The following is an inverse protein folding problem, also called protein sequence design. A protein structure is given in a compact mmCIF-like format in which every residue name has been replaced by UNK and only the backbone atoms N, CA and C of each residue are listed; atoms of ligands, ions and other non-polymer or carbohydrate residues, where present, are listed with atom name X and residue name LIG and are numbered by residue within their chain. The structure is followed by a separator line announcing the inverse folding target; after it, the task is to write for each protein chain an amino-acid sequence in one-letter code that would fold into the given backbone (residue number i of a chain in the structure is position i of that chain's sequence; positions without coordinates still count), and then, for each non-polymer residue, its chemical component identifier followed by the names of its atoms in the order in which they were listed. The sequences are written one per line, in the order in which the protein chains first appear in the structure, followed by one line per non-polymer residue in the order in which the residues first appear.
data_IF_990211460916
#
_entry.id   IF_990211460916
#
_cell.length_a   1.000
_cell.length_b   1.000
_cell.length_c   1.000
_cell.angle_alpha   90.00
_cell.angle_beta   90.00
_cell.angle_gamma   90.00
#
_symmetry.space_group_name_H-M   'P 1'
#
loop_
_entity.id
_entity.type
_entity.pdbx_description
1 polymer ?
#
# COMPACT_ATOMS: atom_id res chain seq x y z
N UNK A 1 -42.59 4.24 5.62
CA UNK A 1 -42.03 3.96 6.96
C UNK A 1 -41.21 5.11 7.21
N UNK A 2 -41.11 5.57 8.50
CA UNK A 2 -40.71 6.82 8.72
C UNK A 2 -39.17 5.86 9.37
N UNK A 3 -37.92 6.88 9.48
CA UNK A 3 -36.80 6.05 10.02
C UNK A 3 -36.73 5.96 11.91
N UNK A 4 -37.66 7.30 12.64
CA UNK A 4 -37.90 6.96 13.40
C UNK A 4 -38.47 5.47 14.27
N UNK A 5 -39.42 5.10 13.22
CA UNK A 5 -40.46 3.77 13.32
C UNK A 5 -39.25 2.63 13.30
N UNK A 6 -38.29 2.62 12.21
CA UNK A 6 -36.95 1.31 11.95
C UNK A 6 -36.26 1.51 13.37
N UNK A 7 -36.11 2.64 14.04
CA UNK A 7 -34.88 2.61 14.71
C UNK A 7 -35.80 2.32 16.01
N UNK A 8 -36.79 2.21 16.32
CA UNK A 8 -37.79 1.80 17.54
C UNK A 8 -37.84 0.34 17.72
N UNK A 9 -37.99 -0.37 16.04
CA UNK A 9 -38.24 -2.05 16.05
C UNK A 9 -37.02 -2.73 16.03
N UNK A 10 -35.92 -1.68 15.62
CA UNK A 10 -34.50 -2.37 15.49
C UNK A 10 -33.69 -2.44 17.09
N UNK A 11 -34.33 -1.73 17.76
CA UNK A 11 -33.91 -1.61 19.66
C UNK A 11 -34.57 -3.19 20.09
N UNK A 12 -36.16 -3.07 19.80
CA UNK A 12 -36.75 -4.14 20.39
C UNK A 12 -35.98 -5.26 20.06
N UNK A 13 -35.69 -5.50 18.77
CA UNK A 13 -34.72 -6.73 17.99
C UNK A 13 -33.78 -6.99 18.59
N UNK A 14 -33.43 -5.91 19.57
CA UNK A 14 -31.64 -6.29 19.98
C UNK A 14 -30.61 -5.75 19.03
N UNK A 15 -31.00 -5.33 17.45
CA UNK A 15 -29.65 -4.86 16.54
C UNK A 15 -29.38 -3.62 17.21
N UNK A 16 -27.77 -3.50 17.43
CA UNK A 16 -26.93 -2.38 17.55
C UNK A 16 -26.16 -1.31 16.82
N UNK A 17 -26.25 -2.34 15.88
CA UNK A 17 -25.08 -1.41 14.42
C UNK A 17 -26.48 -1.08 13.10
N UNK A 18 -26.27 0.20 13.21
CA UNK A 18 -27.56 0.44 11.56
C UNK A 18 -26.58 1.07 10.59
N UNK A 19 -26.31 0.57 9.86
CA UNK A 19 -25.87 1.12 8.11
C UNK A 19 -26.70 1.28 7.74
N UNK A 20 -26.76 2.35 6.54
CA UNK A 20 -27.32 3.05 5.60
C UNK A 20 -26.37 3.47 4.40
N UNK A 21 -26.05 2.69 3.55
CA UNK A 21 -25.68 2.89 2.38
C UNK A 21 -26.59 3.98 1.24
N UNK A 22 -26.27 5.45 1.32
CA UNK A 22 -27.32 6.13 0.46
C UNK A 22 -25.99 6.70 -0.59
N UNK A 23 -27.16 6.05 -1.96
CA UNK A 23 -26.45 6.18 -3.36
C UNK A 23 -26.85 7.91 -3.08
N UNK A 24 -25.27 8.98 -4.51
CA UNK A 24 -25.30 9.96 -4.71
C UNK A 24 -26.92 11.49 -5.00
N UNK A 25 -28.01 10.41 -6.08
CA UNK A 25 -28.92 10.42 -5.92
C UNK A 25 -29.93 10.95 -4.70
N UNK A 26 -29.72 10.71 -3.61
CA UNK A 26 -30.27 10.93 -2.50
C UNK A 26 -29.78 11.38 -2.03
N UNK A 27 -28.98 12.52 -1.87
CA UNK A 27 -27.88 13.13 -0.88
C UNK A 27 -28.56 14.50 -0.56
N UNK A 28 -30.18 14.85 -0.68
CA UNK A 28 -30.98 15.29 -0.20
C UNK A 28 -31.71 14.52 1.06
N UNK A 29 -31.41 12.98 1.50
CA UNK A 29 -31.61 12.88 2.96
C UNK A 29 -30.84 12.76 3.63
N UNK A 30 -29.43 13.54 3.57
CA UNK A 30 -28.40 13.43 4.60
C UNK A 30 -28.50 13.88 5.61
N UNK A 31 -29.22 15.08 5.75
CA UNK A 31 -30.03 16.11 6.86
C UNK A 31 -30.62 15.29 7.45
N UNK A 32 -31.87 14.58 7.31
CA UNK A 32 -33.02 13.95 7.92
C UNK A 32 -32.21 12.58 8.44
N UNK A 33 -31.10 11.64 8.06
CA UNK A 33 -30.98 10.78 8.21
C UNK A 33 -29.79 11.18 9.57
N UNK A 34 -28.91 12.23 9.59
CA UNK A 34 -28.46 12.35 10.48
C UNK A 34 -28.84 13.12 11.62
N UNK A 35 -30.04 14.07 11.15
CA UNK A 35 -31.04 14.75 12.35
C UNK A 35 -31.50 13.23 13.18
N UNK A 36 -31.55 12.00 12.66
CA UNK A 36 -31.98 10.81 13.71
C UNK A 36 -30.61 10.23 13.96
N UNK A 37 -29.62 11.11 14.63
CA UNK A 37 -28.23 10.23 15.13
C UNK A 37 -27.46 9.63 14.33
N UNK A 38 -27.44 9.33 12.61
CA UNK A 38 -26.55 8.72 12.27
C UNK A 38 -25.26 9.45 11.79
N UNK A 39 -24.55 9.06 11.94
CA UNK A 39 -22.62 10.00 11.57
C UNK A 39 -21.99 9.20 10.48
N UNK A 40 -21.55 10.39 9.69
CA UNK A 40 -20.84 9.47 8.47
C UNK A 40 -19.37 8.26 8.77
N UNK A 41 -19.64 7.35 7.74
CA UNK A 41 -18.38 6.08 8.51
C UNK A 41 -17.50 6.46 7.25
N UNK A 42 -17.82 6.38 5.91
CA UNK A 42 -17.06 6.46 4.89
C UNK A 42 -17.73 6.60 3.47
N UNK A 43 -17.18 7.31 2.59
CA UNK A 43 -18.18 7.50 1.39
C UNK A 43 -17.36 7.15 0.22
N UNK A 44 -17.95 6.83 -1.26
CA UNK A 44 -17.37 6.78 -2.32
C UNK A 44 -17.71 7.78 -3.10
N UNK A 45 -17.33 7.33 -5.13
CA UNK A 45 -17.46 8.50 -5.47
C UNK A 45 -19.47 8.58 -6.10
N UNK A 46 -19.70 7.80 -5.67
CA UNK A 46 -21.12 7.15 -5.90
C UNK A 46 -22.16 6.96 -4.77
N UNK A 47 -21.43 6.89 -3.31
CA UNK A 47 -22.31 6.92 -2.32
C UNK A 47 -21.83 7.03 -0.72
N UNK A 48 -22.81 7.71 0.19
CA UNK A 48 -22.35 7.79 1.43
C UNK A 48 -22.82 6.83 2.21
N UNK A 49 -21.61 6.34 3.19
CA UNK A 49 -22.15 5.34 4.35
C UNK A 49 -22.28 6.04 5.50
N UNK A 50 -23.42 6.02 6.12
CA UNK A 50 -23.62 6.43 7.63
C UNK A 50 -23.87 4.94 8.28
N UNK A 51 -23.51 5.23 9.77
CA UNK A 51 -23.90 4.50 10.44
C UNK A 51 -25.10 5.14 11.93
N UNK A 52 -25.55 4.45 12.69
CA UNK A 52 -25.57 4.49 13.96
C UNK A 52 -25.72 3.75 15.09
N UNK A 53 -25.47 3.68 16.55
CA UNK A 53 -25.55 3.00 17.60
C UNK A 53 -26.49 2.58 18.06
N UNK A 54 -27.53 1.73 18.41
CA UNK A 54 -28.79 1.91 18.77
C UNK A 54 -28.73 2.20 20.52
N UNK A 55 -27.74 1.31 20.83
CA UNK A 55 -27.25 0.97 22.68
C UNK A 55 -26.86 2.35 23.25
N UNK A 56 -26.90 2.88 24.74
CA UNK A 56 -26.01 3.74 25.20
C UNK A 56 -24.78 3.51 25.65
N UNK A 57 -24.50 2.18 25.29
CA UNK A 57 -22.77 1.87 25.43
C UNK A 57 -21.89 2.64 24.53
N UNK A 58 -21.07 2.35 24.69
CA UNK A 58 -20.04 2.81 23.66
C UNK A 58 -20.22 1.54 22.43
N UNK A 59 -19.72 2.16 21.30
CA UNK A 59 -19.82 1.53 20.58
C UNK A 59 -18.71 0.74 19.57
N UNK A 60 -19.00 -0.32 18.93
CA UNK A 60 -17.66 -0.96 18.65
C UNK A 60 -17.46 -1.08 17.14
N UNK A 61 -18.52 -0.41 16.34
CA UNK A 61 -18.55 -0.38 15.22
C UNK A 61 -16.70 -0.10 14.76
N UNK A 62 -16.11 -0.47 13.97
CA UNK A 62 -14.66 0.25 13.32
C UNK A 62 -14.67 1.42 12.52
N UNK A 63 -13.65 1.85 13.09
CA UNK A 63 -13.48 2.91 12.19
C UNK A 63 -13.55 3.10 10.75
N UNK A 64 -13.31 3.85 9.71
CA UNK A 64 -13.30 3.78 8.62
C UNK A 64 -11.56 3.92 8.30
N UNK A 65 -11.11 3.27 6.81
CA UNK A 65 -9.93 2.99 6.66
C UNK A 65 -8.96 4.32 6.65
N UNK A 66 -8.22 4.34 7.72
CA UNK A 66 -7.59 4.80 8.78
C UNK A 66 -5.28 4.82 8.23
N UNK A 67 -5.46 3.71 6.71
CA UNK A 67 -3.97 3.89 6.62
C UNK A 67 -4.14 4.15 4.77
N UNK A 68 -2.91 4.91 4.29
CA UNK A 68 -2.88 4.86 2.33
C UNK A 68 -1.93 3.48 2.57
N UNK A 69 -1.65 2.91 1.49
CA UNK A 69 -0.78 2.24 1.19
C UNK A 69 -0.03 2.69 -0.18
N UNK A 70 0.91 3.13 0.29
CA UNK A 70 2.11 3.53 -0.89
C UNK A 70 3.22 2.69 -0.86
N UNK A 71 3.46 2.52 -2.28
CA UNK A 71 5.05 1.52 -3.26
C UNK A 71 6.17 2.30 -3.49
N UNK A 72 7.22 1.53 -2.82
CA UNK A 72 8.85 1.95 -3.80
C UNK A 72 9.13 1.22 -4.50
N UNK A 73 9.56 1.08 -5.48
CA UNK A 73 10.15 -0.14 -6.34
C UNK A 73 11.66 0.22 -6.31
N UNK A 74 12.48 -0.29 -5.41
CA UNK A 74 13.78 -0.58 -5.64
C UNK A 74 14.19 -1.79 -7.19
N UNK A 75 14.56 -0.97 -8.28
CA UNK A 75 15.25 -1.96 -9.43
C UNK A 75 16.53 -1.71 -9.62
N UNK A 76 17.10 -2.61 -9.60
CA UNK A 76 18.21 -2.63 -9.80
C UNK A 76 18.89 -3.56 -11.64
N UNK A 77 19.87 -3.18 -12.23
CA UNK A 77 20.47 -3.78 -13.30
C UNK A 77 21.82 -4.69 -12.89
N UNK A 78 21.75 -5.50 -13.67
CA UNK A 78 23.22 -6.11 -13.93
C UNK A 78 24.03 -5.49 -14.12
N UNK A 79 24.21 -4.31 -14.17
CA UNK A 79 25.94 -3.50 -14.05
C UNK A 79 25.25 -2.58 -12.43
N UNK A 80 24.82 -2.90 -11.86
CA UNK A 80 24.76 -2.47 -10.50
C UNK A 80 23.88 -0.83 -10.47
N UNK A 81 23.27 -0.58 -11.64
CA UNK A 81 22.62 0.75 -11.48
C UNK A 81 21.46 0.56 -11.21
N UNK A 82 20.75 1.54 -10.32
CA UNK A 82 19.43 1.64 -9.95
C UNK A 82 18.47 2.57 -10.74
N UNK A 83 17.28 2.13 -10.88
CA UNK A 83 16.28 3.05 -11.50
C UNK A 83 15.66 4.47 -10.69
N UNK A 84 16.03 5.34 -11.17
CA UNK A 84 15.24 6.54 -10.25
C UNK A 84 14.78 7.77 -11.30
N UNK A 85 14.06 8.59 -10.32
CA UNK A 85 12.86 9.56 -11.30
C UNK A 85 13.01 10.52 -10.76
N UNK A 86 13.13 11.53 -11.71
CA UNK A 86 12.67 13.20 -10.84
C UNK A 86 10.80 13.25 -10.98
N UNK A 87 10.59 13.74 -10.22
CA UNK A 87 8.66 14.13 -9.65
C UNK A 87 8.27 15.29 -10.93
N UNK A 88 7.75 14.94 -11.49
CA UNK A 88 6.95 16.17 -12.70
C UNK A 88 6.10 17.47 -11.68
N UNK A 89 5.41 16.79 -10.79
CA UNK A 89 4.58 16.67 -9.76
C UNK A 89 4.61 16.34 -8.48
N UNK A 90 3.93 17.24 -7.46
CA UNK A 90 4.40 16.94 -5.65
C UNK A 90 5.70 17.74 -4.79
N UNK A 91 6.09 17.10 -3.76
CA UNK A 91 6.83 17.75 -2.98
C UNK A 91 8.13 17.95 -3.49
N UNK A 92 8.92 17.14 -4.20
CA UNK A 92 10.25 17.06 -4.54
C UNK A 92 10.36 17.59 -6.59
N UNK A 93 9.00 18.01 -6.61
CA UNK A 93 8.94 19.46 -8.25
C UNK A 93 10.05 20.40 -7.60
N UNK A 94 11.09 20.34 -9.32
CA UNK A 94 12.00 21.07 -9.27
C UNK A 94 13.40 21.81 -8.06
N UNK A 95 13.25 20.66 -7.44
CA UNK A 95 14.57 20.22 -6.51
C UNK A 95 15.52 19.59 -7.30
N UNK A 96 15.37 18.84 -8.60
CA UNK A 96 16.19 17.92 -8.87
C UNK A 96 16.74 17.02 -8.47
N UNK A 97 16.33 16.48 -7.17
CA UNK A 97 16.08 15.37 -6.34
C UNK A 97 16.00 14.17 -7.19
N UNK A 98 17.01 12.76 -7.09
CA UNK A 98 16.60 11.32 -7.81
C UNK A 98 15.89 10.68 -6.74
N UNK A 99 14.75 10.00 -6.87
CA UNK A 99 14.41 9.11 -6.00
C UNK A 99 13.99 7.69 -6.66
N UNK A 100 13.73 7.02 -6.21
CA UNK A 100 13.52 5.31 -6.67
C UNK A 100 11.85 5.47 -7.31
N UNK A 101 11.18 5.18 -8.11
CA UNK A 101 10.00 4.83 -8.44
C UNK A 101 8.95 4.99 -7.54
N UNK A 102 7.85 5.43 -7.06
CA UNK A 102 6.84 5.41 -5.61
C UNK A 102 5.17 5.61 -6.45
N UNK A 103 4.18 4.86 -5.48
CA UNK A 103 3.29 5.11 -6.09
C UNK A 103 2.47 4.94 -4.86
N UNK A 104 0.76 4.86 -5.06
CA UNK A 104 -0.17 4.17 -4.49
C UNK A 104 -0.93 3.41 -4.66
N UNK A 105 -1.04 2.45 -3.63
CA UNK A 105 -2.19 1.36 -3.96
C UNK A 105 -3.43 1.48 -4.00
N UNK A 106 -3.94 1.19 -5.67
CA UNK A 106 -5.66 1.40 -5.94
C UNK A 106 -6.12 0.34 -4.84
N UNK A 107 -7.64 0.86 -4.68
CA UNK A 107 -8.62 -0.16 -4.10
C UNK A 107 -8.52 -0.96 -4.67
N UNK A 108 -8.57 -2.76 -3.93
CA UNK A 108 -8.39 -3.70 -4.35
C UNK A 108 -7.33 -4.29 -5.67
N UNK A 109 -6.12 -3.64 -5.35
CA UNK A 109 -5.00 -3.82 -6.06
C UNK A 109 -4.14 -4.54 -5.28
N UNK A 110 -3.37 -5.40 -5.51
CA UNK A 110 -2.56 -6.53 -5.32
C UNK A 110 -1.49 -5.77 -4.76
N UNK A 111 -0.78 -5.79 -3.87
CA UNK A 111 1.03 -4.68 -3.65
C UNK A 111 1.83 -5.03 -4.41
N UNK A 112 2.32 -6.59 -5.13
CA UNK A 112 2.94 -6.55 -6.01
C UNK A 112 2.91 -6.02 -7.77
N UNK A 113 1.10 -6.21 -7.79
CA UNK A 113 0.44 -5.42 -9.03
C UNK A 113 0.73 -3.92 -9.22
N UNK A 114 0.72 -3.38 -7.41
CA UNK A 114 0.77 -2.05 -8.04
C UNK A 114 2.15 -1.42 -8.15
N UNK A 115 2.80 -2.05 -7.67
CA UNK A 115 4.40 -1.50 -7.54
C UNK A 115 4.95 -1.80 -9.24
N UNK A 116 4.46 -2.86 -9.88
CA UNK A 116 5.12 -3.07 -11.20
C UNK A 116 4.27 -2.17 -12.08
N UNK A 117 2.93 -2.09 -11.57
CA UNK A 117 2.19 -0.79 -13.17
C UNK A 117 2.76 0.69 -12.66
N UNK A 118 3.09 1.19 -11.22
CA UNK A 118 3.83 2.46 -10.78
C UNK A 118 5.30 2.06 -11.72
N UNK A 119 5.81 1.36 -11.93
CA UNK A 119 7.10 1.40 -12.34
C UNK A 119 6.98 1.02 -14.07
N UNK A 120 6.36 0.54 -13.90
CA UNK A 120 5.70 0.84 -16.22
C UNK A 120 5.32 2.64 -16.21
N UNK A 121 4.58 2.64 -15.33
CA UNK A 121 3.36 4.28 -15.79
C UNK A 121 4.54 5.11 -15.66
N UNK A 122 5.67 5.15 -14.69
CA UNK A 122 6.46 6.11 -14.52
C UNK A 122 7.81 6.30 -15.67
N UNK A 123 8.14 4.64 -16.05
CA UNK A 123 9.22 4.76 -16.88
C UNK A 123 9.49 4.19 -17.48
N UNK A 124 8.29 3.05 -17.77
CA UNK A 124 8.15 2.51 -19.45
C UNK A 124 8.62 0.66 -19.08
N UNK A 125 9.45 0.77 -17.63
CA UNK A 125 10.14 -0.49 -17.73
C UNK A 125 9.12 -1.53 -17.33
N UNK A 126 9.33 -2.91 -18.05
CA UNK A 126 8.58 -3.82 -17.06
C UNK A 126 9.11 -4.64 -16.15
N UNK A 127 8.62 -5.00 -15.78
CA UNK A 127 9.54 -5.47 -14.18
C UNK A 127 8.28 -7.24 -13.79
N UNK A 128 9.51 -7.52 -12.75
CA UNK A 128 8.72 -8.70 -12.09
C UNK A 128 8.80 -8.63 -10.18
N UNK A 129 7.96 -8.77 -9.77
CA UNK A 129 8.04 -8.45 -8.37
C UNK A 129 9.00 -9.71 -7.60
N UNK A 130 9.68 -9.55 -6.97
CA UNK A 130 10.98 -10.02 -6.25
C UNK A 130 10.15 -10.44 -5.20
N UNK A 131 10.10 -9.53 -4.11
CA UNK A 131 9.91 -9.43 -2.49
C UNK A 131 9.47 -8.17 -2.10
N UNK A 132 8.77 -7.71 -1.00
CA UNK A 132 8.72 -6.89 -0.01
C UNK A 132 9.71 -6.47 0.40
N UNK A 133 10.52 -5.61 1.02
CA UNK A 133 11.85 -5.87 1.37
C UNK A 133 12.02 -4.93 3.02
N UNK A 134 11.68 -4.20 3.29
CA UNK A 134 10.49 -3.28 3.94
C UNK A 134 9.90 -2.77 3.81
N UNK A 135 8.94 -2.09 5.58
CA UNK A 135 7.59 -0.95 5.32
C UNK A 135 7.81 -0.14 6.14
N UNK A 136 7.50 1.11 5.92
CA UNK A 136 7.48 2.02 7.28
C UNK A 136 5.84 2.54 7.27
N UNK A 137 5.70 3.12 8.57
CA UNK A 137 4.46 3.50 9.14
C UNK A 137 4.89 5.48 9.43
N UNK A 138 4.07 6.19 8.57
CA UNK A 138 3.79 7.64 9.04
C UNK A 138 2.74 8.20 9.59
N UNK A 139 2.30 8.87 10.38
CA UNK A 139 1.35 9.63 10.76
C UNK A 139 1.01 10.87 10.73
N UNK A 140 -0.09 11.63 10.11
CA UNK A 140 -0.86 12.87 9.47
C UNK A 140 -0.19 12.73 8.17
N UNK A 141 0.35 12.35 7.76
CA UNK A 141 0.65 12.70 6.15
C UNK A 141 0.05 12.80 5.37
N UNK A 142 -1.87 12.91 5.37
CA UNK A 142 -2.77 13.41 4.59
C UNK A 142 -4.13 12.91 5.14
N UNK A 143 -4.69 14.08 4.97
CA UNK A 143 -5.88 14.61 5.90
C UNK A 143 -6.40 13.38 7.24
N UNK A 144 -5.09 13.87 8.45
CA UNK A 144 -5.31 13.20 9.42
C UNK A 144 -5.05 11.80 8.93
N UNK A 145 -5.24 10.56 7.93
CA UNK A 145 -4.22 9.67 7.82
C UNK A 145 -2.95 9.12 8.39
N UNK A 146 -3.01 8.18 8.51
CA UNK A 146 -1.58 7.51 8.15
C UNK A 146 -1.09 6.99 6.82
N UNK A 147 0.16 6.52 6.93
CA UNK A 147 0.64 5.93 5.54
C UNK A 147 1.64 4.78 6.38
N UNK A 148 1.46 3.40 5.31
CA UNK A 148 1.92 2.21 5.67
C UNK A 148 2.55 2.25 3.94
N UNK A 149 4.00 2.42 3.81
CA UNK A 149 5.00 2.66 2.89
C UNK A 149 5.91 0.92 2.77
N UNK A 150 5.58 0.42 1.52
CA UNK A 150 6.01 -0.68 1.47
C UNK A 150 7.43 -0.53 0.38
N UNK A 151 8.40 -1.15 0.58
CA UNK A 151 10.05 -0.77 -0.03
C UNK A 151 9.46 -2.49 -0.56
N UNK A 152 9.62 -2.64 -2.10
CA UNK A 152 9.47 -4.01 -2.65
C UNK A 152 11.06 -3.92 -3.55
N UNK A 153 11.45 -4.99 -3.92
CA UNK A 153 12.39 -5.52 -4.46
C UNK A 153 11.78 -6.23 -6.17
N UNK A 154 12.12 -5.64 -7.45
CA UNK A 154 12.11 -5.66 -8.28
C UNK A 154 13.14 -6.07 -9.19
N UNK A 155 12.49 -7.39 -10.33
CA UNK A 155 13.79 -7.36 -11.19
C UNK A 155 13.44 -6.66 -12.84
N UNK A 156 13.98 -5.79 -13.41
CA UNK A 156 13.33 -5.26 -14.62
C UNK A 156 14.14 -6.36 -15.62
N UNK A 157 13.57 -6.39 -16.58
CA UNK A 157 12.73 -7.36 -17.80
C UNK A 157 13.10 -6.71 -18.87
N UNK A 158 12.84 -5.24 -19.09
CA UNK A 158 13.36 -4.06 -20.26
C UNK A 158 14.30 -3.04 -19.15
N UNK A 159 14.90 -2.43 -20.57
CA UNK A 159 16.05 -1.53 -20.14
C UNK A 159 15.90 -0.27 -20.53
N UNK A 160 15.09 0.26 -22.01
CA UNK A 160 14.91 0.90 -22.42
C UNK A 160 13.99 1.70 -21.94
N UNK A 161 14.64 3.05 -21.19
CA UNK A 161 12.99 4.00 -20.56
C UNK A 161 12.20 4.23 -21.84
N UNK A 162 11.39 4.63 -21.51
CA UNK A 162 9.87 5.12 -22.43
C UNK A 162 9.10 6.36 -21.24
N UNK A 163 9.66 7.44 -21.01
CA UNK A 163 8.86 8.28 -19.61
C UNK A 163 7.65 8.31 -20.01
N UNK A 164 6.41 8.67 -18.97
CA UNK A 164 5.15 9.26 -19.50
C UNK A 164 5.63 10.73 -18.72
N UNK A 165 5.51 11.64 -19.83
CA UNK A 165 6.25 13.23 -19.62
C UNK A 165 4.82 13.37 -18.52
N UNK A 166 3.55 13.31 -18.18
CA UNK A 166 2.81 13.79 -17.70
C UNK A 166 3.10 13.55 -16.26
N UNK A 167 3.89 12.55 -15.67
CA UNK A 167 4.17 12.28 -14.22
C UNK A 167 5.50 12.60 -14.19
N UNK A 168 6.56 12.03 -14.90
CA UNK A 168 8.03 12.41 -14.42
C UNK A 168 8.62 13.67 -15.45
N UNK A 169 9.81 14.06 -14.86
CA UNK A 169 10.46 15.10 -15.03
C UNK A 169 11.73 14.32 -16.01
N UNK A 170 12.54 12.88 -15.22
CA UNK A 170 13.31 12.38 -15.88
C UNK A 170 13.43 11.41 -15.40
N UNK A 171 13.53 10.19 -16.05
CA UNK A 171 14.36 8.82 -15.31
C UNK A 171 15.59 8.64 -16.08
N UNK A 172 16.06 7.81 -15.13
CA UNK A 172 17.79 6.94 -15.41
C UNK A 172 17.84 5.65 -14.92
N UNK A 173 18.76 5.04 -15.62
CA UNK A 173 19.68 4.28 -14.71
C UNK A 173 20.65 4.92 -14.14
N UNK A 174 20.88 4.72 -12.46
CA UNK A 174 21.85 5.72 -12.27
C UNK A 174 22.56 4.68 -11.44
N UNK A 175 24.70 4.75 -11.72
CA UNK A 175 25.43 3.89 -10.38
C UNK A 175 24.66 3.93 -9.22
N UNK A 176 24.51 2.54 -8.72
CA UNK A 176 24.23 2.47 -6.76
C UNK A 176 25.10 3.78 -6.12
N UNK A 177 26.24 4.12 -6.76
CA UNK A 177 27.51 4.34 -5.93
C UNK A 177 26.87 6.09 -6.48
N UNK A 178 26.82 6.73 -7.27
CA UNK A 178 26.70 7.82 -7.55
C UNK A 178 25.14 8.34 -7.10
N UNK A 179 24.22 7.17 -6.59
CA UNK A 179 22.69 7.55 -6.09
C UNK A 179 23.17 7.80 -4.41
N UNK A 180 24.19 6.96 -4.34
CA UNK A 180 24.71 7.29 -2.76
C UNK A 180 25.12 8.47 -2.55
N UNK A 181 25.40 9.30 -3.33
CA UNK A 181 26.10 10.28 -3.15
C UNK A 181 25.14 11.37 -3.77
N UNK A 182 24.10 11.31 -3.87
CA UNK A 182 23.05 12.04 -4.11
C UNK A 182 22.45 13.07 -2.87
N UNK A 183 22.07 14.18 -3.23
CA UNK A 183 21.44 15.00 -1.65
C UNK A 183 20.74 14.53 -0.98
N UNK A 184 19.68 14.09 -1.72
CA UNK A 184 18.68 13.71 -1.23
C UNK A 184 18.76 12.25 -0.28
N UNK A 185 19.35 11.39 -0.64
CA UNK A 185 19.90 10.46 0.26
C UNK A 185 20.95 10.98 1.01
N UNK A 186 21.90 11.94 1.09
CA UNK A 186 22.79 12.39 2.11
C UNK A 186 21.85 12.95 2.99
N UNK A 187 20.49 13.76 2.40
CA UNK A 187 19.99 14.47 3.79
C UNK A 187 19.32 13.84 4.54
N UNK A 188 18.32 13.11 3.74
CA UNK A 188 17.07 12.04 4.49
C UNK A 188 17.45 10.48 4.77
N UNK A 189 17.57 10.28 6.21
CA UNK A 189 17.51 9.22 6.94
C UNK A 189 16.75 7.50 6.10
N UNK A 190 15.80 8.40 5.68
CA UNK A 190 14.19 7.21 5.04
C UNK A 190 15.06 6.67 4.01
N UNK A 191 15.24 7.56 3.02
CA UNK A 191 16.18 7.21 1.83
C UNK A 191 17.52 6.29 1.81
N UNK A 192 18.51 7.00 2.42
CA UNK A 192 19.34 5.68 3.44
C UNK A 192 19.40 4.68 3.97
N UNK A 193 17.74 4.27 4.56
CA UNK A 193 17.93 2.95 4.58
C UNK A 193 17.05 2.14 3.95
N UNK A 194 16.43 2.89 2.58
CA UNK A 194 15.71 2.33 1.38
C UNK A 194 16.94 1.57 0.64
N UNK A 195 18.60 2.65 0.63
CA UNK A 195 19.52 2.42 0.13
C UNK A 195 20.27 1.24 0.34
N UNK A 196 20.66 1.28 2.00
CA UNK A 196 21.12 0.28 2.34
C UNK A 196 20.86 -1.15 2.17
N UNK A 197 19.00 -1.07 2.80
CA UNK A 197 17.91 -2.25 2.48
C UNK A 197 18.29 -3.11 0.70
N UNK A 198 18.29 -2.30 0.04
CA UNK A 198 18.07 -2.74 -1.36
C UNK A 198 19.92 -3.20 -1.83
N UNK A 199 20.95 -2.48 -1.54
CA UNK A 199 22.48 -2.98 -1.55
C UNK A 199 22.55 -4.08 -0.77
N UNK A 200 21.94 -4.25 0.72
CA UNK A 200 21.93 -5.92 1.18
C UNK A 200 21.13 -7.00 0.74
N UNK A 201 20.22 -6.20 -0.46
CA UNK A 201 19.19 -7.69 -0.77
C UNK A 201 20.10 -7.58 -2.37
N UNK A 202 20.97 -7.07 -3.43
CA UNK A 202 21.62 -7.10 -3.97
C UNK A 202 22.97 -7.55 -3.71
N UNK A 203 23.49 -7.70 -2.17
CA UNK A 203 24.41 -8.91 -1.93
C UNK A 203 24.25 -9.96 -1.44
N UNK A 204 22.51 -10.09 -1.33
CA UNK A 204 22.15 -11.65 -0.78
C UNK A 204 22.09 -11.63 0.86
N UNK A 205 22.74 -10.61 1.60
CA UNK A 205 22.70 -10.68 2.65
C UNK A 205 21.39 -9.94 3.49
N UNK A 206 19.96 -10.08 2.83
CA UNK A 206 19.03 -9.67 3.39
C UNK A 206 17.95 -10.47 2.74
N UNK A 207 17.34 -11.03 3.15
CA UNK A 207 16.02 -11.62 2.70
C UNK A 207 14.58 -10.93 3.13
N UNK A 208 13.62 -10.68 2.18
CA UNK A 208 12.53 -9.70 2.44
C UNK A 208 11.49 -10.82 2.91
N UNK A 209 10.26 -10.30 2.12
CA UNK A 209 9.26 -11.54 2.01
C UNK A 209 8.89 -11.48 0.60
N UNK A 210 7.97 -12.97 0.24
CA UNK A 210 7.72 -13.13 -0.80
C UNK A 210 5.80 -13.49 -0.81
N UNK A 211 5.77 -13.25 -2.16
CA UNK A 211 3.80 -13.58 -1.44
C UNK A 211 3.85 -15.20 -1.44
N UNK A 212 2.62 -15.54 -0.68
CA UNK A 212 2.68 -17.17 -1.24
C UNK A 212 0.70 -16.86 -1.24
N UNK A 213 0.32 -17.67 -2.35
CA UNK A 213 -1.26 -17.85 -2.40
C UNK A 213 -1.66 -19.11 -1.37
N UNK A 214 -2.79 -18.17 -0.99
CA UNK A 214 -3.60 -18.89 -0.20
C UNK A 214 -4.66 -18.95 -0.10
N UNK A 215 -5.36 -19.83 -0.23
CA UNK A 215 -7.19 -20.45 -0.32
C UNK A 215 -7.52 -19.78 1.16
N UNK A 216 -8.34 -19.03 1.19
CA UNK A 216 -9.21 -18.28 1.89
C UNK A 216 -10.04 -19.24 2.65
N UNK A 217 -10.49 -19.87 4.07
CA UNK A 217 -11.62 -20.30 4.65
C UNK A 217 -12.58 -19.94 4.50
N UNK A 218 -12.86 -18.97 4.51
CA UNK A 218 -14.55 -18.07 4.39
C UNK A 218 -14.77 -17.90 3.22
N UNK A 219 -14.11 -17.19 2.19
CA UNK A 219 -14.22 -16.56 0.76
C UNK A 219 -14.04 -17.63 -0.14
N UNK A 220 -14.27 -17.45 -1.09
CA UNK A 220 -13.69 -18.19 -2.97
C UNK A 220 -12.75 -17.18 -3.45
N UNK A 221 -11.75 -16.20 -2.99
CA UNK A 221 -11.27 -15.50 -3.50
C UNK A 221 -9.73 -15.99 -2.98
N UNK A 222 -9.28 -16.08 -4.26
CA UNK A 222 -7.05 -15.62 -3.36
C UNK A 222 -7.02 -14.46 -2.65
N UNK A 223 -5.76 -15.33 -1.32
CA UNK A 223 -4.83 -14.46 -0.80
C UNK A 223 -4.02 -14.30 -0.97
N UNK A 224 -3.19 -13.27 -0.70
CA UNK A 224 -1.55 -13.55 -0.88
C UNK A 224 -1.01 -13.17 1.19
N UNK A 225 -0.43 -14.24 1.47
CA UNK A 225 0.76 -14.33 2.83
C UNK A 225 2.20 -13.98 2.05
N UNK A 226 2.16 -12.91 2.47
CA UNK A 226 3.74 -12.21 2.43
C UNK A 226 4.69 -12.79 3.63
N UNK A 227 5.76 -13.57 3.37
CA UNK A 227 6.36 -13.89 4.07
C UNK A 227 7.99 -14.50 3.95
N UNK A 228 8.82 -14.35 4.88
CA UNK A 228 10.03 -14.72 4.33
C UNK A 228 10.43 -16.51 4.02
N UNK A 229 10.31 -16.69 2.78
CA UNK A 229 10.72 -18.52 2.46
C UNK A 229 11.71 -19.04 2.57
N UNK A 230 12.87 -18.18 2.61
CA UNK A 230 14.05 -18.56 3.09
C UNK A 230 14.09 -19.45 4.47
N UNK A 231 13.58 -18.61 5.59
CA UNK A 231 13.55 -19.20 6.82
C UNK A 231 12.79 -20.25 7.48
N UNK A 232 11.65 -20.20 6.28
CA UNK A 232 10.40 -21.36 6.38
C UNK A 232 11.20 -22.42 5.89
N UNK A 233 12.11 -22.89 5.32
CA UNK A 233 12.52 -23.69 3.95
C UNK A 233 13.73 -24.00 5.16
N UNK A 234 14.40 -23.54 5.62
CA UNK A 234 15.62 -24.15 5.96
C UNK A 234 14.90 -24.47 7.33
N UNK A 235 13.99 -24.26 7.89
CA UNK A 235 13.58 -25.35 9.38
C UNK A 235 13.11 -27.05 8.61
N UNK A 236 12.76 -26.50 7.34
CA UNK A 236 11.98 -28.47 7.18
C UNK A 236 12.96 -28.93 6.96
N UNK A 237 14.55 -28.47 6.11
CA UNK A 237 15.43 -29.48 5.75
C UNK A 237 16.38 -29.95 7.24
N UNK A 238 16.22 -29.49 8.07
CA UNK A 238 16.85 -29.80 9.52
C UNK A 238 16.08 -30.79 10.51
N UNK A 239 14.93 -30.71 10.00
CA UNK A 239 13.70 -32.11 10.42
C UNK A 239 13.39 -33.32 10.02
N UNK A 240 14.11 -33.61 8.24
CA UNK A 240 14.49 -34.54 8.12
C UNK A 240 16.13 -35.03 8.28
N UNK A 241 16.92 -34.50 8.65
CA UNK A 241 18.12 -35.30 9.29
C UNK A 241 18.36 -35.79 11.17
N UNK A 242 16.82 -35.62 11.49
CA UNK A 242 16.82 -35.62 12.80
C UNK A 242 16.15 -37.45 13.14
N UNK A 243 15.48 -37.84 12.05
CA UNK A 243 14.54 -39.55 11.89
C UNK A 243 15.48 -40.53 11.55
N UNK A 244 16.97 -40.06 11.06
CA UNK A 244 18.05 -41.00 10.80
C UNK A 244 19.14 -41.67 11.85
N UNK A 245 19.02 -42.02 12.70
CA UNK A 245 19.84 -42.45 14.15
C UNK A 245 19.38 -43.48 14.59
#
# INVERSE_FOLDING_TARGET
MSLKLSIWTWRQQGIKGVWIKLPIELASLVQIIVKEGFWYHHAEPNYLMLVYWIPATEHTIPANATHRVGVGAFVVNDRKEILVVQEKSGKLRGLGFWKIPTGVINQGEDLFTGVMREVKEETGIDTEFVEVLAFRQSHQSFFDKSDLFFLCMLRPLSFVIQMQESEIEAAKWMPIEEYAADPLVQKHEFAKYILNVGIAKVEKRYSGFSPVCIQSAFIDEQSYFYLNSRDLEQKSSSVNESSSS
#
